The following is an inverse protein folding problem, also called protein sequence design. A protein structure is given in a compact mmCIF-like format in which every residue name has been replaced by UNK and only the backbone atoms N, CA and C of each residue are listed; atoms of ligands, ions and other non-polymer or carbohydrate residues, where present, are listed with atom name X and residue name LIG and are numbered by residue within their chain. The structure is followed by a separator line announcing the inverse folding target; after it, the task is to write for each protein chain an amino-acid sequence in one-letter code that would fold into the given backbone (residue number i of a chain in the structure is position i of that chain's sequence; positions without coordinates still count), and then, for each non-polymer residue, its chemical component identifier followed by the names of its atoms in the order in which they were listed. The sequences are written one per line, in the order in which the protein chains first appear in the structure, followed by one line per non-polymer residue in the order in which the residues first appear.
data_IF_061784725020
#
_entry.id   IF_061784725020
#
_cell.length_a   1.000
_cell.length_b   1.000
_cell.length_c   1.000
_cell.angle_alpha   90.00
_cell.angle_beta   90.00
_cell.angle_gamma   90.00
#
_symmetry.space_group_name_H-M   'P 1'
#
loop_
_entity.id
_entity.type
_entity.pdbx_description
1 polymer ?
#
# COMPACT_ATOMS: atom_id res chain seq x y z
N UNK A 1 38.87 -1.96 -3.67
CA UNK A 1 37.58 -2.22 -4.41
C UNK A 1 36.68 -1.51 -2.87
N UNK A 2 36.89 -1.71 -1.83
CA UNK A 2 35.83 -1.53 -0.74
C UNK A 2 35.61 0.03 -0.59
N UNK A 3 36.73 0.94 -1.28
CA UNK A 3 36.96 2.19 -0.90
C UNK A 3 35.97 2.86 -1.96
N UNK A 4 35.98 2.11 -3.18
CA UNK A 4 35.51 2.77 -4.79
C UNK A 4 33.43 2.38 -4.29
N UNK A 5 33.19 1.59 -3.68
CA UNK A 5 31.66 1.56 -3.57
C UNK A 5 31.11 2.26 -2.56
N UNK A 6 31.92 2.72 -1.31
CA UNK A 6 31.60 4.18 -0.75
C UNK A 6 31.12 5.28 -1.11
N UNK A 7 31.73 5.32 -2.11
CA UNK A 7 32.16 6.77 -3.24
C UNK A 7 30.87 6.85 -3.40
N UNK A 8 30.87 5.49 -4.08
CA UNK A 8 29.44 5.28 -4.94
C UNK A 8 28.36 5.75 -4.51
N UNK A 9 27.64 4.82 -3.23
CA UNK A 9 26.65 5.67 -2.92
C UNK A 9 26.43 6.58 -1.97
N UNK A 10 28.02 7.66 -1.82
CA UNK A 10 27.61 8.41 -1.26
C UNK A 10 27.75 9.84 -2.18
N UNK A 11 27.82 9.46 -3.49
CA UNK A 11 27.48 10.04 -4.46
C UNK A 11 25.98 10.84 -5.10
N UNK A 12 25.30 9.15 -4.87
CA UNK A 12 23.64 8.87 -5.02
C UNK A 12 22.75 9.75 -3.74
N UNK A 13 23.78 10.11 -2.83
CA UNK A 13 22.89 10.63 -1.61
C UNK A 13 22.84 12.02 -2.43
N UNK A 14 24.31 12.56 -2.56
CA UNK A 14 24.49 14.28 -2.57
C UNK A 14 23.77 14.59 -4.64
N UNK A 15 23.36 13.77 -4.88
CA UNK A 15 22.43 14.11 -6.09
C UNK A 15 20.65 13.91 -5.89
N UNK A 16 20.39 13.75 -5.08
CA UNK A 16 19.13 13.63 -4.68
C UNK A 16 19.08 15.15 -4.03
N UNK A 17 20.04 15.87 -3.42
CA UNK A 17 19.56 17.03 -2.85
C UNK A 17 19.85 18.56 -3.89
N UNK A 18 20.14 17.98 -5.46
CA UNK A 18 19.93 18.87 -6.96
C UNK A 18 18.41 18.71 -7.20
N UNK A 19 17.70 17.74 -7.31
CA UNK A 19 16.21 17.15 -7.61
C UNK A 19 15.50 18.29 -7.27
N UNK A 20 15.26 19.08 -6.03
CA UNK A 20 14.61 19.84 -5.47
C UNK A 20 14.02 21.32 -5.67
N UNK A 21 14.93 21.90 -6.81
CA UNK A 21 14.50 22.99 -7.64
C UNK A 21 13.32 22.53 -8.84
N UNK A 22 13.81 21.63 -9.55
CA UNK A 22 13.04 21.46 -11.17
C UNK A 22 11.33 21.14 -10.95
N UNK A 23 11.09 19.70 -9.58
CA UNK A 23 10.09 19.35 -9.61
C UNK A 23 8.89 20.27 -9.23
N UNK A 24 9.17 22.04 -9.41
CA UNK A 24 7.88 22.54 -9.24
C UNK A 24 7.35 23.02 -10.80
N UNK A 25 8.21 22.77 -11.66
CA UNK A 25 7.43 23.05 -12.73
C UNK A 25 7.08 22.26 -14.30
N UNK A 26 7.36 20.64 -13.53
CA UNK A 26 7.02 19.59 -14.39
C UNK A 26 5.87 18.84 -13.98
N UNK A 27 4.09 18.59 -14.13
CA UNK A 27 3.18 17.63 -13.96
C UNK A 27 4.04 16.72 -13.71
N UNK A 28 4.05 15.71 -12.95
CA UNK A 28 4.31 14.51 -12.15
C UNK A 28 3.43 13.56 -12.96
N UNK A 29 2.35 13.94 -13.64
CA UNK A 29 1.01 13.02 -14.01
C UNK A 29 0.81 11.73 -15.35
N UNK A 30 1.44 12.51 -16.03
CA UNK A 30 1.31 12.23 -17.24
C UNK A 30 2.81 12.52 -17.79
N UNK A 31 2.82 11.49 -18.94
CA UNK A 31 4.12 11.74 -20.11
C UNK A 31 3.53 11.02 -21.41
N UNK A 32 4.17 11.54 -22.36
CA UNK A 32 3.65 10.77 -23.29
C UNK A 32 5.24 10.49 -24.46
N UNK A 33 5.13 9.58 -25.43
CA UNK A 33 6.45 9.27 -26.00
C UNK A 33 6.02 9.76 -27.48
N UNK A 34 7.06 10.74 -28.03
CA UNK A 34 6.24 10.68 -29.57
C UNK A 34 7.54 10.95 -30.42
N UNK A 35 7.32 10.51 -31.84
CA UNK A 35 8.15 10.61 -32.54
C UNK A 35 8.17 9.32 -33.84
N UNK A 36 8.58 9.42 -35.01
CA UNK A 36 8.65 8.93 -35.96
C UNK A 36 9.67 7.57 -35.56
N UNK A 37 10.38 7.18 -34.62
CA UNK A 37 10.64 6.11 -34.04
C UNK A 37 9.67 5.32 -34.01
N UNK A 38 8.55 5.69 -33.07
CA UNK A 38 7.58 5.21 -32.46
C UNK A 38 6.38 4.84 -33.58
N UNK A 39 5.48 3.46 -33.58
CA UNK A 39 4.43 3.29 -33.82
C UNK A 39 3.29 4.52 -34.03
N UNK A 40 3.42 5.91 -33.08
CA UNK A 40 2.16 6.50 -33.44
C UNK A 40 2.93 7.75 -34.26
N UNK A 41 4.48 7.77 -34.81
CA UNK A 41 4.60 8.59 -35.01
C UNK A 41 5.21 10.64 -34.28
N UNK A 42 4.53 11.84 -35.12
CA UNK A 42 5.00 12.34 -34.47
C UNK A 42 3.49 12.69 -34.29
N UNK A 43 2.75 12.16 -34.00
CA UNK A 43 0.70 12.22 -33.59
C UNK A 43 0.88 12.25 -32.16
N UNK A 44 1.03 13.61 -31.76
CA UNK A 44 0.75 13.83 -29.73
C UNK A 44 -0.52 13.46 -29.53
N UNK A 45 -1.86 13.41 -29.88
CA UNK A 45 -3.27 13.56 -30.09
C UNK A 45 -3.55 12.25 -29.62
N UNK A 46 -2.41 11.53 -30.72
CA UNK A 46 -2.87 9.78 -31.72
C UNK A 46 -2.31 8.99 -30.17
N UNK A 47 -1.07 9.18 -29.50
CA UNK A 47 -0.41 8.46 -28.66
C UNK A 47 -0.55 8.26 -27.78
N UNK A 48 -0.54 6.94 -27.21
CA UNK A 48 -0.72 6.41 -25.81
C UNK A 48 -0.40 7.16 -24.70
N UNK A 49 -0.81 7.45 -23.08
CA UNK A 49 -0.51 7.60 -22.26
C UNK A 49 1.18 6.74 -21.53
N UNK A 50 2.38 7.33 -21.29
CA UNK A 50 3.06 5.83 -20.70
C UNK A 50 2.39 5.73 -19.56
N UNK A 51 2.32 4.27 -18.93
CA UNK A 51 2.38 4.06 -18.00
C UNK A 51 3.12 4.91 -16.84
N UNK A 52 2.20 5.27 -16.13
CA UNK A 52 2.76 6.05 -14.94
C UNK A 52 2.86 4.47 -13.22
N UNK A 53 3.95 4.27 -13.39
CA UNK A 53 4.37 3.39 -12.38
C UNK A 53 4.29 3.74 -10.85
N UNK A 54 4.79 4.92 -11.00
CA UNK A 54 5.11 5.45 -9.44
C UNK A 54 5.31 7.00 -9.80
N UNK A 55 5.17 7.98 -8.38
CA UNK A 55 5.44 9.39 -8.75
C UNK A 55 6.36 9.87 -9.75
N UNK A 56 6.22 10.78 -10.84
CA UNK A 56 7.04 10.63 -11.72
C UNK A 56 7.94 9.77 -12.10
N UNK A 57 7.89 8.49 -12.11
CA UNK A 57 7.78 7.98 -13.02
C UNK A 57 7.22 6.57 -13.96
N UNK A 58 7.55 6.56 -14.66
CA UNK A 58 6.77 6.30 -16.40
C UNK A 58 7.46 5.30 -17.27
N UNK A 59 6.27 4.35 -17.48
CA UNK A 59 6.87 3.00 -18.41
C UNK A 59 6.68 3.04 -19.54
N UNK A 60 6.99 2.62 -20.92
CA UNK A 60 6.76 2.38 -22.26
C UNK A 60 6.87 1.55 -22.73
N UNK A 61 6.09 0.25 -23.46
CA UNK A 61 6.57 -0.80 -23.70
C UNK A 61 6.36 -0.79 -25.63
N UNK A 62 7.46 -1.23 -26.27
CA UNK A 62 6.61 -1.14 -27.41
C UNK A 62 7.59 -0.99 -29.08
N UNK A 63 7.48 -1.11 -30.22
CA UNK A 63 8.79 -1.05 -31.21
C UNK A 63 9.16 0.42 -31.19
N UNK A 64 10.54 0.37 -31.06
CA UNK A 64 11.45 1.64 -32.33
C UNK A 64 12.17 1.23 -33.20
N UNK A 65 12.37 1.94 -34.11
CA UNK A 65 13.06 1.94 -35.45
C UNK A 65 14.06 2.18 -35.35
N UNK A 66 15.13 1.69 -35.68
CA UNK A 66 16.28 2.49 -35.92
C UNK A 66 16.59 3.77 -36.58
N UNK A 67 17.56 4.63 -35.94
CA UNK A 67 18.03 5.72 -36.66
C UNK A 67 16.75 6.80 -36.77
N UNK A 68 15.86 6.43 -35.98
CA UNK A 68 14.57 7.19 -36.59
C UNK A 68 14.25 8.08 -34.98
N UNK A 69 13.74 9.45 -34.68
CA UNK A 69 13.82 9.96 -33.78
C UNK A 69 12.60 9.84 -32.65
N UNK A 70 13.00 10.28 -31.89
CA UNK A 70 11.39 10.02 -30.47
C UNK A 70 12.25 11.16 -29.35
N UNK A 71 11.05 11.63 -28.46
CA UNK A 71 11.48 12.44 -27.75
C UNK A 71 10.25 12.06 -26.60
N UNK A 72 9.87 13.37 -25.21
CA UNK A 72 8.83 12.89 -24.35
C UNK A 72 8.19 14.24 -24.49
N UNK A 73 7.04 14.17 -23.77
CA UNK A 73 6.03 15.55 -23.93
C UNK A 73 5.17 15.18 -22.70
N UNK A 74 5.25 15.91 -21.53
CA UNK A 74 4.23 16.28 -20.78
C UNK A 74 3.13 17.22 -20.93
N UNK A 75 2.91 17.41 -21.81
CA UNK A 75 1.66 17.86 -22.30
C UNK A 75 1.32 17.20 -23.56
N UNK A 76 0.17 17.23 -24.09
CA UNK A 76 -0.29 17.41 -25.55
C UNK A 76 -0.37 18.36 -26.43
N UNK A 77 0.60 19.88 -25.90
CA UNK A 77 0.80 20.94 -26.65
C UNK A 77 2.15 20.85 -27.53
N UNK A 78 2.55 21.08 -28.53
CA UNK A 78 3.06 20.86 -29.39
C UNK A 78 4.34 22.44 -28.79
N UNK A 79 5.47 22.47 -28.70
CA UNK A 79 6.25 23.47 -28.08
C UNK A 79 6.06 23.70 -26.58
N UNK A 80 5.57 23.12 -26.11
CA UNK A 80 5.69 23.07 -24.04
C UNK A 80 5.45 21.81 -23.72
N UNK A 81 6.42 22.14 -22.41
CA UNK A 81 6.53 20.61 -21.68
C UNK A 81 7.69 19.24 -22.40
N UNK A 82 8.70 19.63 -22.73
CA UNK A 82 9.14 19.09 -23.92
C UNK A 82 10.72 18.14 -22.81
N UNK A 83 10.20 17.25 -23.03
CA UNK A 83 11.29 16.44 -22.18
C UNK A 83 12.41 15.50 -23.38
N UNK A 84 13.75 15.90 -23.05
CA UNK A 84 14.36 15.07 -24.63
C UNK A 84 16.02 15.11 -23.93
N UNK A 85 16.93 14.32 -25.09
CA UNK A 85 18.00 14.00 -24.63
C UNK A 85 18.92 15.58 -24.79
N UNK A 86 20.19 15.01 -23.41
CA UNK A 86 20.87 16.20 -23.45
C UNK A 86 21.91 16.98 -24.72
N UNK A 87 21.64 15.74 -25.65
CA UNK A 87 22.41 16.03 -26.87
C UNK A 87 21.38 14.86 -28.09
N UNK A 88 21.77 15.38 -29.48
CA UNK A 88 20.81 14.58 -30.45
C UNK A 88 22.07 12.92 -30.50
N UNK A 89 21.38 11.79 -29.70
CA UNK A 89 21.78 10.51 -28.67
C UNK A 89 21.32 9.42 -29.50
N UNK A 90 22.46 8.55 -29.75
CA UNK A 90 21.58 7.30 -30.27
C UNK A 90 21.77 6.65 -29.11
N UNK A 91 20.40 5.50 -28.76
CA UNK A 91 20.16 4.82 -27.68
C UNK A 91 20.97 3.49 -27.43
N UNK A 92 20.96 2.50 -27.03
CA UNK A 92 21.32 0.74 -27.04
C UNK A 92 20.62 0.51 -25.72
N UNK A 93 19.96 -0.57 -25.77
CA UNK A 93 19.37 -1.47 -24.59
C UNK A 93 20.11 -1.79 -23.71
N UNK A 94 20.10 -1.62 -22.32
CA UNK A 94 20.82 -1.82 -21.30
C UNK A 94 21.38 -0.84 -21.02
N UNK A 95 21.30 0.43 -21.27
CA UNK A 95 21.27 1.72 -20.44
C UNK A 95 20.87 2.86 -20.47
N UNK A 96 21.59 3.77 -19.86
CA UNK A 96 20.90 4.83 -18.78
C UNK A 96 21.07 5.84 -19.91
N UNK A 97 20.36 6.87 -19.58
CA UNK A 97 20.38 8.35 -20.52
C UNK A 97 20.38 10.06 -19.58
N UNK A 98 21.04 10.71 -19.41
CA UNK A 98 20.65 11.80 -19.27
C UNK A 98 18.88 12.65 -20.06
N UNK A 99 18.42 12.97 -19.08
CA UNK A 99 17.45 13.93 -20.12
C UNK A 99 17.59 15.24 -19.32
N UNK A 100 16.79 16.28 -20.70
CA UNK A 100 16.97 17.41 -20.45
C UNK A 100 15.62 18.00 -20.42
N UNK A 101 14.82 18.93 -19.82
CA UNK A 101 13.22 19.65 -20.08
C UNK A 101 13.52 21.19 -20.30
N UNK A 102 12.71 21.79 -21.21
CA UNK A 102 12.39 22.94 -21.05
C UNK A 102 11.12 23.14 -21.61
N UNK A 103 10.26 23.97 -21.01
CA UNK A 103 8.74 24.14 -20.59
C UNK A 103 8.33 25.15 -22.03
N UNK A 104 9.28 25.48 -23.05
CA UNK A 104 8.98 26.24 -24.24
C UNK A 104 9.64 26.49 -25.45
N UNK A 105 9.42 25.54 -26.34
CA UNK A 105 10.63 25.67 -27.29
C UNK A 105 10.39 26.90 -28.21
N UNK A 106 9.73 27.70 -28.28
CA UNK A 106 9.85 29.10 -28.38
C UNK A 106 10.69 29.86 -27.43
N UNK A 107 11.25 29.45 -26.40
CA UNK A 107 12.39 30.51 -25.87
C UNK A 107 13.63 29.53 -25.85
N UNK A 108 13.91 28.25 -26.51
CA UNK A 108 15.11 27.72 -26.77
C UNK A 108 14.87 26.53 -27.75
N UNK A 109 14.72 26.68 -29.17
CA UNK A 109 14.83 25.95 -30.00
C UNK A 109 15.77 24.97 -30.30
N UNK A 110 17.34 25.17 -29.42
CA UNK A 110 18.13 24.74 -29.96
C UNK A 110 18.33 23.35 -29.20
N UNK A 111 17.20 23.00 -27.93
CA UNK A 111 17.11 22.55 -27.07
C UNK A 111 16.09 21.53 -27.24
N UNK A 112 15.72 21.13 -28.53
CA UNK A 112 14.71 20.34 -29.05
C UNK A 112 15.71 19.16 -29.96
N UNK A 113 16.25 18.30 -28.80
CA UNK A 113 17.13 17.56 -29.01
C UNK A 113 16.24 15.57 -28.98
N UNK A 114 16.62 14.78 -29.65
CA UNK A 114 15.68 13.33 -29.92
C UNK A 114 17.19 12.20 -29.44
N UNK A 115 16.70 11.45 -29.33
CA UNK A 115 16.76 10.10 -29.42
C UNK A 115 16.69 9.12 -30.07
N UNK A 116 17.46 8.38 -30.78
CA UNK A 116 17.57 7.33 -31.57
C UNK A 116 17.96 6.34 -31.44
N UNK A 117 17.38 5.27 -31.72
CA UNK A 117 17.60 4.31 -31.18
C UNK A 117 18.61 3.34 -32.39
N UNK A 118 19.49 2.47 -31.95
CA UNK A 118 20.52 2.36 -32.27
C UNK A 118 19.98 0.90 -33.53
N UNK A 119 19.15 0.19 -32.49
CA UNK A 119 18.60 -1.26 -33.92
C UNK A 119 16.94 -0.33 -33.77
N UNK A 120 16.57 -1.06 -34.86
CA UNK A 120 14.91 -1.97 -34.72
C UNK A 120 14.35 -2.74 -33.93
N UNK A 121 13.58 -2.70 -32.72
CA UNK A 121 13.55 -3.73 -32.09
C UNK A 121 12.07 -3.43 -31.14
N UNK A 122 12.13 -3.99 -30.01
CA UNK A 122 10.80 -4.29 -29.22
C UNK A 122 11.81 -3.64 -28.17
N UNK A 123 11.15 -2.45 -27.24
CA UNK A 123 11.89 -1.94 -26.36
C UNK A 123 10.81 -1.57 -24.75
N UNK A 124 11.25 -1.71 -23.68
CA UNK A 124 10.78 -1.52 -22.79
C UNK A 124 11.83 0.14 -22.16
N UNK A 125 10.78 1.01 -22.43
CA UNK A 125 11.62 2.18 -21.84
C UNK A 125 11.14 2.93 -20.29
N UNK A 126 11.97 3.09 -19.50
CA UNK A 126 11.67 3.98 -18.40
C UNK A 126 12.17 5.01 -18.37
N UNK A 127 11.34 6.06 -17.74
CA UNK A 127 11.80 7.51 -17.66
C UNK A 127 11.52 7.75 -16.00
N UNK A 128 12.19 8.50 -15.31
CA UNK A 128 11.78 8.89 -14.02
C UNK A 128 12.66 10.24 -13.94
N UNK A 129 11.35 11.36 -14.13
CA UNK A 129 11.46 12.92 -13.80
C UNK A 129 12.12 13.45 -12.89
N UNK A 130 12.18 12.58 -11.72
CA UNK A 130 12.56 12.89 -10.57
C UNK A 130 14.23 12.93 -10.60
N UNK A 131 14.89 12.19 -11.27
CA UNK A 131 16.17 12.00 -11.48
C UNK A 131 16.85 12.69 -12.78
N UNK A 132 15.53 12.96 -13.69
CA UNK A 132 16.18 13.27 -14.95
C UNK A 132 16.79 12.22 -15.83
N UNK A 133 15.95 10.68 -15.61
CA UNK A 133 17.46 9.73 -16.79
C UNK A 133 16.16 8.73 -17.21
N UNK A 134 16.51 8.86 -18.39
CA UNK A 134 16.05 7.37 -18.96
C UNK A 134 16.58 6.29 -19.06
N UNK A 135 15.94 5.09 -18.72
CA UNK A 135 16.81 3.96 -18.71
C UNK A 135 15.54 3.06 -20.40
N UNK A 136 16.64 1.89 -20.71
CA UNK A 136 16.47 1.45 -21.75
C UNK A 136 16.39 0.34 -22.39
N UNK A 137 15.32 -1.00 -22.21
CA UNK A 137 15.69 -2.42 -22.37
C UNK A 137 15.28 -2.89 -23.46
N UNK A 138 16.01 -4.06 -23.71
CA UNK A 138 14.91 -4.42 -25.13
C UNK A 138 14.15 -5.39 -24.47
N UNK A 139 13.02 -5.42 -24.90
CA UNK A 139 11.71 -6.34 -24.93
C UNK A 139 11.95 -8.06 -24.79
N UNK A 140 12.68 -8.26 -23.68
CA UNK A 140 13.27 -9.86 -23.89
C UNK A 140 12.39 -10.34 -23.60
N UNK A 141 11.78 -11.21 -24.88
CA UNK A 141 11.19 -12.61 -24.57
C UNK A 141 11.67 -13.64 -23.44
N UNK A 142 11.10 -13.31 -22.39
CA UNK A 142 10.63 -14.65 -21.43
C UNK A 142 11.94 -15.02 -20.98
N UNK A 143 12.44 -14.85 -19.93
CA UNK A 143 13.14 -15.48 -18.52
C UNK A 143 11.70 -15.90 -17.78
N UNK A 144 11.23 -16.96 -18.29
CA UNK A 144 9.99 -17.15 -16.95
C UNK A 144 10.52 -17.67 -15.89
N UNK A 145 9.73 -17.11 -15.12
CA UNK A 145 10.44 -17.33 -13.69
C UNK A 145 9.88 -18.68 -13.44
N UNK A 146 10.61 -19.54 -12.78
CA UNK A 146 10.22 -20.84 -12.43
C UNK A 146 8.98 -21.22 -11.75
N UNK A 147 8.89 -22.64 -11.37
CA UNK A 147 7.83 -22.01 -10.54
C UNK A 147 8.12 -22.23 -9.08
N UNK A 148 9.20 -22.53 -8.81
CA UNK A 148 10.04 -22.12 -7.22
C UNK A 148 11.08 -21.10 -7.15
N UNK A 149 10.86 -20.23 -6.47
CA UNK A 149 12.33 -18.69 -6.70
C UNK A 149 12.82 -18.76 -4.63
N UNK A 150 14.06 -18.49 -4.70
CA UNK A 150 14.73 -18.68 -3.79
C UNK A 150 15.99 -16.98 -4.06
N UNK A 151 15.99 -16.52 -2.80
CA UNK A 151 16.50 -15.74 -2.64
C UNK A 151 17.89 -16.07 -2.35
N UNK A 152 19.06 -15.43 -2.25
CA UNK A 152 20.08 -15.55 -1.34
C UNK A 152 21.32 -14.59 -1.26
N UNK A 153 22.94 -14.44 -1.29
CA UNK A 153 23.68 -13.24 -1.75
C UNK A 153 24.19 -12.61 0.04
N UNK A 154 25.23 -11.63 0.27
CA UNK A 154 25.56 -11.08 0.68
C UNK A 154 24.94 -9.86 1.87
N UNK A 155 23.98 -9.48 1.04
CA UNK A 155 22.35 -8.60 1.97
C UNK A 155 21.78 -9.89 2.66
N UNK A 156 22.00 -10.86 2.59
CA UNK A 156 20.93 -12.26 3.36
C UNK A 156 22.05 -13.19 4.41
N UNK A 157 23.13 -12.73 4.45
CA UNK A 157 24.53 -13.28 5.12
C UNK A 157 24.76 -14.75 4.37
N UNK A 158 24.54 -14.50 2.72
CA UNK A 158 25.01 -16.02 2.37
C UNK A 158 23.67 -16.67 2.54
N UNK A 159 22.65 -16.72 3.31
CA UNK A 159 21.44 -18.00 3.60
C UNK A 159 20.52 -17.40 2.26
N UNK A 160 19.79 -18.67 2.41
CA UNK A 160 18.85 -18.86 1.27
C UNK A 160 17.44 -18.93 2.12
N UNK A 161 16.66 -18.36 1.11
CA UNK A 161 15.29 -18.20 1.59
C UNK A 161 14.45 -18.25 0.46
N UNK A 162 13.35 -18.99 0.88
CA UNK A 162 12.03 -19.40 -0.53
C UNK A 162 11.17 -17.65 -0.70
N UNK A 163 11.05 -17.43 -1.79
CA UNK A 163 10.31 -16.63 -2.18
C UNK A 163 9.24 -17.23 -2.68
N UNK A 164 7.80 -17.02 -1.45
CA UNK A 164 6.30 -17.63 -2.00
C UNK A 164 5.82 -17.45 -2.94
N UNK A 165 5.51 -18.42 -4.11
CA UNK A 165 4.39 -18.04 -4.63
C UNK A 165 2.75 -17.82 -4.38
N UNK A 166 2.24 -16.87 -5.30
CA UNK A 166 1.08 -16.62 -4.87
C UNK A 166 0.32 -15.97 -6.41
N UNK A 167 -1.10 -16.36 -6.15
CA UNK A 167 -2.17 -16.34 -6.92
C UNK A 167 -1.74 -16.99 -8.58
N UNK A 168 -0.48 -17.32 -8.95
CA UNK A 168 0.29 -17.89 -10.30
C UNK A 168 1.01 -16.41 -10.73
N UNK A 169 0.39 -15.38 -9.85
CA UNK A 169 0.79 -13.76 -10.65
C UNK A 169 1.85 -13.19 -10.35
N UNK A 170 2.82 -13.74 -9.11
CA UNK A 170 4.14 -13.14 -8.44
C UNK A 170 4.69 -14.14 -7.70
N UNK A 171 5.45 -13.68 -7.07
CA UNK A 171 6.58 -14.12 -5.62
C UNK A 171 6.63 -13.02 -4.94
N UNK A 172 6.49 -13.45 -3.35
CA UNK A 172 7.34 -12.68 -2.30
C UNK A 172 7.76 -13.16 -1.53
N UNK A 173 8.98 -12.26 -0.90
CA UNK A 173 9.35 -12.45 0.54
C UNK A 173 9.21 -11.38 1.42
N UNK A 174 9.09 -11.42 2.67
CA UNK A 174 9.42 -10.42 3.72
C UNK A 174 10.81 -10.71 4.16
N UNK A 175 11.96 -10.23 3.72
CA UNK A 175 13.53 -10.02 4.15
C UNK A 175 13.83 -8.94 4.98
N UNK A 176 14.58 -9.26 5.71
CA UNK A 176 15.58 -8.22 6.59
C UNK A 176 17.07 -8.20 6.12
N UNK A 177 17.53 -7.11 5.32
CA UNK A 177 18.29 -7.55 3.91
C UNK A 177 19.43 -6.54 5.25
N UNK A 178 20.62 -6.59 4.89
CA UNK A 178 21.95 -6.13 5.09
C UNK A 178 22.83 -5.27 3.85
N UNK A 179 23.35 -4.19 3.95
CA UNK A 179 24.01 -3.80 2.73
C UNK A 179 24.86 -4.59 2.21
N UNK A 180 24.74 -5.11 0.84
CA UNK A 180 25.21 -6.15 0.26
C UNK A 180 24.60 -6.52 -1.50
N UNK A 181 24.58 -7.35 -1.57
CA UNK A 181 24.02 -7.94 -2.40
C UNK A 181 22.70 -8.99 -3.02
N UNK A 182 21.63 -8.43 -3.39
CA UNK A 182 20.99 -10.28 -3.48
C UNK A 182 20.40 -10.97 -4.93
N UNK A 183 20.23 -11.91 -4.66
CA UNK A 183 20.02 -12.52 -6.15
C UNK A 183 19.08 -13.48 -6.05
N UNK A 184 18.73 -13.37 -6.97
CA UNK A 184 17.42 -15.11 -6.99
C UNK A 184 17.76 -16.18 -7.82
N UNK A 185 17.23 -17.07 -7.71
CA UNK A 185 17.37 -18.79 -8.03
C UNK A 185 16.65 -19.47 -8.44
N UNK A 186 16.53 -20.33 -8.91
CA UNK A 186 15.18 -21.47 -9.14
C UNK A 186 15.15 -23.18 -7.75
N UNK A 187 16.59 -22.52 -7.39
CA UNK A 187 16.96 -23.88 -6.27
C UNK A 187 17.51 -23.20 -4.94
N UNK A 188 16.50 -24.06 -4.12
CA UNK A 188 17.56 -24.00 -2.51
C UNK A 188 18.40 -24.35 -2.23
N UNK A 189 18.96 -25.12 -3.26
CA UNK A 189 20.76 -25.44 -2.94
C UNK A 189 21.27 -25.26 -5.02
N UNK A 190 22.73 -24.83 -4.52
CA UNK A 190 22.96 -24.66 -5.95
C UNK A 190 23.51 -25.62 -6.81
N UNK A 191 23.18 -25.68 -7.34
CA UNK A 191 23.90 -27.14 -8.56
C UNK A 191 24.85 -26.08 -9.87
N UNK A 192 25.40 -26.72 -10.71
CA UNK A 192 25.85 -26.97 -12.12
C UNK A 192 24.54 -26.27 -13.18
N UNK A 193 23.23 -26.67 -13.02
CA UNK A 193 22.11 -26.24 -13.65
C UNK A 193 21.28 -25.20 -13.10
N UNK A 194 21.53 -24.61 -11.82
CA UNK A 194 21.18 -23.65 -11.38
C UNK A 194 20.83 -22.77 -12.24
N UNK A 195 19.86 -22.14 -11.95
CA UNK A 195 19.73 -20.48 -12.89
C UNK A 195 19.24 -19.59 -11.63
N UNK A 196 20.13 -18.24 -12.17
CA UNK A 196 20.11 -17.51 -11.73
C UNK A 196 19.23 -16.33 -12.05
N UNK A 197 18.96 -15.28 -11.50
CA UNK A 197 18.02 -14.69 -11.86
C UNK A 197 18.85 -12.90 -12.05
N UNK A 198 19.04 -11.78 -12.52
CA UNK A 198 19.72 -10.83 -12.29
C UNK A 198 19.15 -9.69 -12.99
N UNK A 199 19.35 -8.49 -12.48
CA UNK A 199 19.23 -7.30 -12.88
C UNK A 199 19.55 -7.40 -14.81
N UNK A 200 19.00 -7.01 -15.41
CA UNK A 200 19.66 -6.50 -16.86
C UNK A 200 21.24 -5.65 -16.94
N UNK A 201 20.61 -4.84 -16.02
CA UNK A 201 22.11 -3.67 -15.67
C UNK A 201 22.52 -4.10 -13.99
N UNK A 202 24.14 -4.02 -14.60
CA UNK A 202 24.71 -4.26 -12.99
C UNK A 202 24.41 -3.18 -12.08
N UNK A 203 24.83 -3.48 -10.51
CA UNK A 203 24.81 -2.29 -9.55
C UNK A 203 22.88 -1.57 -9.46
N UNK A 204 22.02 -2.56 -10.24
CA UNK A 204 20.56 -1.91 -9.97
C UNK A 204 20.78 -2.13 -8.04
N UNK A 205 19.88 -1.30 -7.68
CA UNK A 205 19.55 -1.31 -5.96
C UNK A 205 17.91 -1.75 -6.49
N UNK A 206 17.54 -3.05 -5.48
CA UNK A 206 16.75 -3.08 -5.09
C UNK A 206 15.28 -2.25 -4.67
N UNK A 207 16.01 -1.13 -4.27
CA UNK A 207 15.23 -0.49 -2.92
C UNK A 207 14.20 0.37 -3.87
N UNK A 208 15.00 0.24 -5.43
CA UNK A 208 14.06 1.55 -6.47
C UNK A 208 12.77 1.43 -6.33
N UNK A 209 11.98 0.27 -5.82
CA UNK A 209 10.76 -0.15 -5.67
C UNK A 209 10.36 -0.35 -7.26
N UNK A 210 8.59 0.17 -7.25
CA UNK A 210 7.97 -0.13 -8.33
C UNK A 210 8.38 0.29 -9.64
N UNK A 211 8.65 1.51 -9.67
CA UNK A 211 8.88 2.41 -10.71
C UNK A 211 10.51 1.79 -11.43
N UNK A 212 11.28 1.06 -10.59
CA UNK A 212 12.58 0.78 -11.06
C UNK A 212 12.54 -1.17 -11.42
N UNK A 213 11.29 -1.43 -11.43
CA UNK A 213 10.99 -3.27 -11.71
C UNK A 213 11.95 -3.72 -12.97
N UNK A 214 13.43 -3.67 -12.79
CA UNK A 214 14.34 -4.07 -14.08
C UNK A 214 13.60 -5.31 -14.50
N UNK A 215 14.42 -5.04 -15.64
CA UNK A 215 13.83 -6.59 -16.12
C UNK A 215 14.62 -7.78 -15.66
N UNK A 216 14.14 -8.59 -15.34
CA UNK A 216 15.32 -9.88 -15.69
C UNK A 216 16.03 -10.47 -16.64
N UNK A 217 17.05 -10.76 -16.27
CA UNK A 217 17.65 -11.85 -17.34
C UNK A 217 18.11 -13.26 -16.45
N UNK A 218 18.62 -14.03 -17.44
CA UNK A 218 18.38 -15.80 -16.43
C UNK A 218 19.99 -15.79 -16.86
N UNK A 219 20.81 -16.69 -16.40
CA UNK A 219 22.08 -16.86 -16.19
C UNK A 219 22.77 -18.14 -15.53
N UNK A 220 23.29 -18.99 -15.68
CA UNK A 220 23.61 -20.65 -15.24
C UNK A 220 25.34 -19.70 -14.21
N UNK A 221 25.80 -18.43 -14.76
CA UNK A 221 27.38 -18.12 -13.57
C UNK A 221 26.54 -18.07 -12.39
N UNK A 222 27.16 -18.86 -11.24
CA UNK A 222 27.09 -18.70 -9.69
C UNK A 222 27.83 -17.17 -9.46
N UNK A 223 28.93 -16.73 -10.27
CA UNK A 223 29.48 -15.09 -9.51
C UNK A 223 28.72 -13.83 -10.37
N UNK A 224 27.11 -14.56 -11.26
CA UNK A 224 26.82 -13.18 -11.66
C UNK A 224 26.70 -11.97 -10.28
N UNK A 225 26.38 -10.99 -11.19
CA UNK A 225 25.85 -10.21 -9.79
C UNK A 225 24.22 -9.39 -10.03
N UNK A 226 23.86 -9.84 -8.77
CA UNK A 226 22.19 -9.99 -8.56
C UNK A 226 22.15 -8.43 -8.26
N UNK A 227 21.08 -7.81 -7.67
CA UNK A 227 20.83 -6.52 -7.22
C UNK A 227 21.35 -6.19 -5.58
N UNK A 228 21.97 -4.95 -5.87
CA UNK A 228 22.81 -4.21 -4.58
C UNK A 228 21.15 -4.04 -3.36
N UNK A 229 21.86 -3.72 -2.57
CA UNK A 229 21.06 -3.00 -1.40
C UNK A 229 21.57 -2.06 -0.52
N UNK A 230 21.73 -1.07 -0.94
CA UNK A 230 22.32 -0.14 -0.65
C UNK A 230 22.06 0.31 0.78
N UNK A 231 20.59 0.08 1.36
CA UNK A 231 19.73 0.59 2.14
C UNK A 231 19.65 -0.55 3.54
N UNK A 232 20.68 -0.75 4.61
CA UNK A 232 20.00 -1.92 5.52
C UNK A 232 18.29 -1.69 5.92
N UNK A 233 17.43 -3.13 5.79
CA UNK A 233 16.30 -2.65 6.84
C UNK A 233 15.65 -4.23 6.60
N UNK A 234 14.32 -3.47 6.49
CA UNK A 234 12.80 -4.66 6.52
C UNK A 234 12.68 -4.09 5.10
N UNK A 235 12.27 -5.13 4.23
CA UNK A 235 12.14 -5.09 2.64
C UNK A 235 10.95 -6.14 2.20
N UNK A 236 9.95 -6.05 1.73
CA UNK A 236 8.76 -6.92 0.83
C UNK A 236 9.39 -6.45 -0.83
N UNK A 237 10.26 -8.26 -0.71
CA UNK A 237 10.98 -8.69 -2.44
C UNK A 237 9.67 -9.25 -3.03
N UNK A 238 9.37 -8.51 -4.42
CA UNK A 238 8.53 -9.19 -5.30
C UNK A 238 9.73 -9.75 -7.02
N UNK A 239 8.83 -10.69 -7.10
CA UNK A 239 9.00 -10.67 -8.71
C UNK A 239 8.14 -11.36 -9.22
N UNK A 240 7.68 -10.31 -10.43
CA UNK A 240 6.37 -9.76 -10.77
C UNK A 240 6.02 -10.85 -12.37
N UNK A 241 5.57 -11.94 -12.62
CA UNK A 241 5.67 -12.78 -13.83
C UNK A 241 4.56 -12.16 -15.13
N UNK A 242 3.87 -10.97 -14.78
CA UNK A 242 3.54 -10.02 -16.13
C UNK A 242 4.82 -9.71 -16.86
N UNK A 243 5.31 -9.26 -16.32
CA UNK A 243 6.18 -8.19 -16.68
C UNK A 243 7.61 -8.79 -16.75
N UNK A 244 8.41 -9.90 -15.74
CA UNK A 244 9.75 -10.34 -15.36
C UNK A 244 10.04 -9.43 -14.47
N UNK A 245 9.46 -8.99 -13.27
CA UNK A 245 10.42 -7.88 -12.79
C UNK A 245 10.71 -8.50 -11.24
N UNK A 246 11.72 -7.89 -10.81
CA UNK A 246 12.20 -7.40 -9.68
C UNK A 246 12.29 -6.48 -8.92
N UNK A 247 11.78 -6.08 -7.86
CA UNK A 247 11.97 -5.12 -6.97
C UNK A 247 11.53 -5.22 -5.45
N UNK A 248 12.01 -4.51 -4.15
CA UNK A 248 12.09 -4.27 -2.88
C UNK A 248 11.24 -3.26 -2.34
N UNK A 249 10.32 -3.47 -1.82
CA UNK A 249 9.43 -2.25 -1.18
C UNK A 249 10.23 -2.32 0.39
N UNK A 250 10.82 -1.02 0.77
CA UNK A 250 11.18 -0.89 2.34
C UNK A 250 9.87 -1.03 3.15
N UNK A 251 9.89 -1.74 4.08
CA UNK A 251 9.03 -1.43 5.22
C UNK A 251 8.96 -0.15 6.16
N UNK A 252 7.76 0.40 5.64
CA UNK A 252 7.89 1.40 6.61
C UNK A 252 5.98 1.05 7.88
N UNK A 253 5.90 1.06 8.94
CA UNK A 253 4.79 1.20 9.19
C UNK A 253 3.84 1.88 9.02
N UNK A 254 2.58 1.52 8.96
CA UNK A 254 1.21 1.40 8.43
C UNK A 254 0.80 2.48 9.01
N UNK A 255 0.44 4.01 8.42
CA UNK A 255 -0.56 4.74 9.46
C UNK A 255 -1.60 4.49 9.78
N UNK A 256 -2.36 3.76 8.49
CA UNK A 256 -3.77 3.73 8.33
C UNK A 256 -4.01 2.59 8.11
N UNK A 257 -5.19 1.20 8.19
CA UNK A 257 -6.01 0.70 7.69
C UNK A 257 -7.29 0.91 7.94
N UNK A 258 -8.14 0.56 7.01
CA UNK A 258 -9.80 0.38 7.45
C UNK A 258 -10.68 -0.53 6.50
N UNK A 259 -11.01 -1.39 7.93
CA UNK A 259 -12.22 -2.52 7.14
C UNK A 259 -13.47 -2.16 6.48
N UNK A 260 -13.65 -2.28 5.42
CA UNK A 260 -14.81 -2.10 4.60
C UNK A 260 -15.66 -3.35 4.07
N UNK A 261 -17.22 -3.02 3.93
CA UNK A 261 -17.40 -4.54 3.09
C UNK A 261 -18.88 -4.57 3.77
N UNK A 262 -19.68 -4.97 2.75
CA UNK A 262 -21.37 -5.66 3.25
C UNK A 262 -21.39 -6.18 5.06
N UNK A 263 -20.67 -6.95 4.70
CA UNK A 263 -20.56 -7.45 6.57
C UNK A 263 -20.17 -6.88 7.90
N UNK A 264 -20.02 -5.54 7.26
CA UNK A 264 -18.98 -4.12 7.91
C UNK A 264 -20.14 -3.25 8.42
N UNK A 265 -20.77 -2.63 9.73
CA UNK A 265 -20.93 -2.38 10.13
C UNK A 265 -21.92 -0.99 8.91
N UNK A 266 -20.65 -0.39 8.74
CA UNK A 266 -20.84 0.71 7.57
C UNK A 266 -20.86 0.89 6.48
N UNK A 267 -21.89 -0.56 5.98
CA UNK A 267 -20.93 -1.68 4.70
C UNK A 267 -19.60 -1.08 3.92
N UNK A 268 -19.92 -0.45 2.52
CA UNK A 268 -18.92 -0.73 1.72
C UNK A 268 -18.75 1.28 2.00
N UNK A 269 -18.89 1.63 3.02
CA UNK A 269 -18.81 3.37 2.74
C UNK A 269 -18.10 3.78 4.43
N UNK A 270 -16.67 4.44 3.96
CA UNK A 270 -15.43 4.51 4.68
C UNK A 270 -15.28 6.30 5.16
N UNK A 271 -16.46 7.03 4.87
CA UNK A 271 -16.15 8.17 5.01
C UNK A 271 -17.17 8.77 6.80
N UNK A 272 -18.29 7.94 6.66
CA UNK A 272 -18.86 8.42 7.87
C UNK A 272 -18.54 8.05 9.09
N UNK A 273 -17.71 6.78 9.70
CA UNK A 273 -17.58 6.46 10.92
C UNK A 273 -15.89 5.91 11.28
N UNK A 274 -14.65 6.57 10.91
CA UNK A 274 -13.37 6.25 10.72
C UNK A 274 -13.08 5.17 12.00
N UNK A 275 -13.79 5.76 13.11
CA UNK A 275 -13.18 5.03 14.65
C UNK A 275 -13.60 3.22 14.23
N UNK A 276 -14.99 3.44 13.66
CA UNK A 276 -15.49 1.82 13.67
C UNK A 276 -15.21 1.42 12.84
N UNK A 277 -14.16 1.77 11.89
CA UNK A 277 -13.70 0.65 10.44
C UNK A 277 -12.51 0.91 10.90
N UNK A 278 -11.50 1.85 11.51
CA UNK A 278 -10.32 2.18 11.44
C UNK A 278 -9.29 0.72 12.20
N UNK A 279 -8.38 0.31 11.94
CA UNK A 279 -7.59 -0.31 12.80
C UNK A 279 -6.42 0.28 13.14
N UNK A 280 -5.96 -0.35 14.65
CA UNK A 280 -5.45 0.34 15.42
C UNK A 280 -3.92 -0.16 15.31
N UNK A 281 -2.96 0.36 15.74
CA UNK A 281 -1.81 0.22 15.66
C UNK A 281 -1.50 -1.02 16.58
N UNK A 282 -0.73 -2.14 16.70
CA UNK A 282 -0.45 -3.18 17.54
C UNK A 282 0.92 -2.30 18.78
N UNK A 283 0.57 -2.05 20.02
CA UNK A 283 1.77 -1.76 20.40
C UNK A 283 3.41 -2.74 20.46
N UNK A 284 2.67 -3.72 20.60
CA UNK A 284 4.17 -4.98 21.02
C UNK A 284 4.24 -4.98 19.66
N UNK A 285 4.16 -4.34 17.98
CA UNK A 285 4.87 -5.03 17.05
C UNK A 285 4.50 -3.63 15.82
N UNK A 286 4.92 -3.79 15.32
CA UNK A 286 4.97 -2.11 14.57
C UNK A 286 4.80 -2.63 13.41
N UNK A 287 5.07 -4.13 12.74
CA UNK A 287 4.34 -4.82 11.55
C UNK A 287 2.84 -4.38 11.64
N UNK A 288 2.27 -4.54 13.23
CA UNK A 288 0.57 -5.17 13.02
C UNK A 288 0.02 -4.29 13.38
N UNK A 289 -1.28 -4.17 12.29
CA UNK A 289 -2.30 -3.12 12.66
C UNK A 289 -3.86 -4.42 12.94
N UNK A 290 -4.49 -4.02 14.01
CA UNK A 290 -5.61 -5.17 14.68
C UNK A 290 -7.06 -3.86 14.76
N UNK A 291 -8.58 -4.64 14.35
CA UNK A 291 -8.96 -4.25 14.28
C UNK A 291 -9.93 -5.44 15.14
N UNK A 292 -10.67 -4.80 15.45
CA UNK A 292 -11.88 -6.18 16.56
C UNK A 292 -13.47 -5.16 16.35
N UNK A 293 -13.91 -5.85 16.00
CA UNK A 293 -15.49 -5.21 15.93
C UNK A 293 -16.14 -6.59 14.94
N UNK A 294 -17.33 -6.04 15.01
CA UNK A 294 -18.81 -7.22 14.20
C UNK A 294 -19.21 -7.09 12.66
N UNK A 295 -18.64 -8.25 12.34
CA UNK A 295 -19.03 -8.97 11.19
C UNK A 295 -20.17 -9.61 10.75
N UNK A 296 -21.17 -8.91 9.87
CA UNK A 296 -22.65 -9.50 9.70
C UNK A 296 -23.50 -9.82 8.71
N UNK A 297 -23.55 -10.78 7.71
CA UNK A 297 -24.10 -10.39 7.03
C UNK A 297 -25.32 -10.31 6.75
N UNK A 298 -26.43 -10.62 7.91
CA UNK A 298 -27.77 -10.30 8.27
C UNK A 298 -28.30 -9.16 8.67
N UNK A 299 -27.33 -7.85 8.24
CA UNK A 299 -27.70 -6.29 8.46
C UNK A 299 -29.12 -6.55 7.92
N UNK A 300 -29.84 -5.27 8.49
CA UNK A 300 -31.81 -5.15 8.26
C UNK A 300 -31.68 -4.85 7.05
N UNK A 301 -30.63 -3.19 6.63
CA UNK A 301 -30.61 -3.09 5.41
C UNK A 301 -30.35 -4.28 4.02
N UNK A 302 -30.46 -4.18 2.77
CA UNK A 302 -30.37 -4.54 1.72
C UNK A 302 -28.58 -3.95 1.54
N UNK A 303 -28.06 -5.22 1.16
CA UNK A 303 -26.64 -4.35 1.11
C UNK A 303 -25.90 -5.23 -0.02
N UNK A 304 -25.02 -4.62 -0.58
CA UNK A 304 -24.25 -5.68 -1.85
C UNK A 304 -23.12 -6.49 -0.99
N UNK A 305 -23.06 -7.49 -1.99
CA UNK A 305 -21.87 -8.36 -1.37
C UNK A 305 -22.06 -8.75 0.30
N UNK A 306 -22.85 -8.71 0.99
CA UNK A 306 -23.28 -9.12 2.39
C UNK A 306 -22.22 -9.75 3.16
N UNK A 307 -21.65 -10.56 2.94
CA UNK A 307 -20.69 -11.99 3.66
C UNK A 307 -19.41 -11.06 3.14
N UNK A 308 -19.40 -9.94 2.30
CA UNK A 308 -18.09 -9.96 2.38
C UNK A 308 -17.17 -8.58 2.49
N UNK A 309 -16.00 -8.82 2.57
CA UNK A 309 -15.00 -7.22 2.56
C UNK A 309 -13.90 -7.36 1.81
N UNK A 310 -13.24 -5.86 2.43
CA UNK A 310 -11.75 -5.80 1.72
C UNK A 310 -10.98 -4.67 2.48
N UNK A 311 -10.05 -4.44 3.03
CA UNK A 311 -9.18 -3.34 3.49
C UNK A 311 -8.71 -2.31 2.66
N UNK A 312 -9.02 -0.97 2.97
CA UNK A 312 -8.63 -0.12 2.52
C UNK A 312 -6.62 0.22 3.28
N UNK A 313 -6.14 1.06 2.00
CA UNK A 313 -4.62 1.67 2.97
C UNK A 313 -5.10 2.93 3.43
N UNK A 314 -6.33 3.71 2.92
CA UNK A 314 -6.44 4.97 3.22
C UNK A 314 -8.07 5.03 3.05
N UNK A 315 -8.50 6.41 3.35
CA UNK A 315 -9.48 6.97 3.25
C UNK A 315 -10.06 7.57 1.82
N UNK A 316 -10.02 6.09 0.78
CA UNK A 316 -9.91 6.23 -0.83
C UNK A 316 -10.09 5.32 -1.46
N UNK A 317 -11.05 4.83 -2.42
CA UNK A 317 -11.06 3.60 -3.18
C UNK A 317 -10.04 3.99 -4.28
N UNK A 318 -9.58 4.65 -4.54
CA UNK A 318 -8.70 5.15 -5.92
C UNK A 318 -6.86 5.14 -5.33
N UNK A 319 -6.63 4.88 -4.20
CA UNK A 319 -5.72 3.99 -3.39
C UNK A 319 -5.35 2.52 -3.49
N UNK A 320 -3.67 2.49 -2.91
CA UNK A 320 -3.81 1.01 -2.33
C UNK A 320 -4.68 0.37 -2.05
N UNK A 321 -4.74 -0.80 -2.05
CA UNK A 321 -6.47 -2.12 -1.13
C UNK A 321 -5.41 -2.79 -1.09
N UNK A 322 -5.98 -3.54 -0.14
CA UNK A 322 -5.40 -5.36 0.46
C UNK A 322 -6.51 -6.19 0.03
N UNK A 323 -6.25 -7.22 -0.83
CA UNK A 323 -7.21 -7.95 -1.47
C UNK A 323 -6.46 -9.63 -1.11
N UNK A 324 -6.93 -10.63 -1.27
CA UNK A 324 -6.58 -12.12 -1.11
C UNK A 324 -6.25 -12.14 -2.53
N UNK A 325 -5.54 -13.07 -2.37
CA UNK A 325 -5.35 -13.73 -3.94
C UNK A 325 -6.00 -14.78 -4.96
N UNK A 326 -6.96 -15.36 -3.69
CA UNK A 326 -7.94 -16.13 -4.21
C UNK A 326 -9.25 -15.26 -3.64
N UNK A 327 -10.23 -14.95 -4.66
CA UNK A 327 -11.53 -14.80 -4.48
C UNK A 327 -12.73 -15.72 -3.83
N UNK A 328 -13.22 -15.08 -2.52
CA UNK A 328 -13.68 -15.51 -1.93
C UNK A 328 -13.61 -16.43 -0.05
N UNK A 329 -12.16 -15.88 -0.32
CA UNK A 329 -11.01 -16.34 0.69
C UNK A 329 -11.88 -16.12 2.26
N UNK A 330 -11.93 -17.06 2.90
CA UNK A 330 -12.50 -17.10 4.43
C UNK A 330 -11.40 -15.91 5.13
N UNK A 331 -12.32 -14.78 5.70
CA UNK A 331 -11.32 -13.95 6.44
C UNK A 331 -11.04 -14.94 7.86
N UNK A 332 -11.55 -15.81 8.50
CA UNK A 332 -10.80 -16.96 9.28
C UNK A 332 -10.10 -17.83 8.78
N UNK A 333 -8.58 -17.33 10.01
CA UNK A 333 -7.46 -18.30 9.90
C UNK A 333 -6.32 -16.88 9.10
N UNK A 334 -5.15 -17.56 8.75
CA UNK A 334 -4.54 -16.75 7.70
C UNK A 334 -4.00 -16.60 6.46
N UNK A 335 -4.41 -15.91 5.52
CA UNK A 335 -4.65 -15.57 4.31
C UNK A 335 -3.34 -14.36 3.85
N UNK A 336 -2.89 -14.42 2.54
CA UNK A 336 -1.84 -13.24 1.91
C UNK A 336 -2.69 -12.36 1.48
N UNK A 337 -2.05 -11.22 1.41
CA UNK A 337 -2.45 -10.11 1.46
C UNK A 337 -2.00 -9.70 -0.09
N UNK A 338 -2.47 -9.34 -1.33
CA UNK A 338 -1.96 -8.84 -2.84
C UNK A 338 -2.54 -7.02 -2.87
N UNK A 339 -1.21 -6.30 -2.83
CA UNK A 339 -1.21 -5.15 -2.65
C UNK A 339 -0.44 -4.72 -4.30
N UNK A 340 0.13 -5.57 -5.36
CA UNK A 340 0.17 -5.52 -6.29
C UNK A 340 -0.67 -5.15 -7.04
N UNK A 341 -1.93 -4.77 -6.75
CA UNK A 341 -3.46 -5.00 -7.81
C UNK A 341 -3.81 -6.27 -8.38
N UNK A 342 -4.68 -6.19 -9.87
CA UNK A 342 -5.00 -7.40 -10.32
C UNK A 342 -6.72 -7.44 -9.66
N UNK A 343 -8.07 -8.17 -10.04
CA UNK A 343 -8.65 -8.32 -9.87
C UNK A 343 -9.47 -8.01 -8.31
N UNK A 344 -10.32 -7.49 -8.56
CA UNK A 344 -11.43 -6.59 -7.41
C UNK A 344 -12.06 -7.94 -6.31
N UNK A 345 -10.86 -9.06 -6.17
CA UNK A 345 -11.12 -9.68 -4.99
C UNK A 345 -11.49 -9.53 -3.55
N UNK A 346 -12.30 -10.05 -2.71
CA UNK A 346 -12.97 -9.73 -1.51
C UNK A 346 -12.59 -10.81 -0.54
N UNK A 347 -12.11 -10.90 0.85
CA UNK A 347 -12.67 -12.07 1.58
C UNK A 347 -14.50 -12.16 2.00
N UNK A 348 -14.53 -13.32 2.35
CA UNK A 348 -16.12 -13.45 2.95
C UNK A 348 -15.86 -13.78 4.41
N UNK A 349 -17.18 -13.71 5.08
CA UNK A 349 -17.23 -14.47 6.35
C UNK A 349 -18.41 -15.54 6.11
N UNK A 350 -17.76 -16.94 7.03
CA UNK A 350 -18.86 -18.01 6.99
C UNK A 350 -19.92 -18.01 8.11
N UNK A 351 -19.85 -16.99 9.22
CA UNK A 351 -20.61 -16.88 10.09
C UNK A 351 -20.39 -15.56 10.79
N UNK A 352 -21.49 -14.98 11.46
CA UNK A 352 -21.94 -13.58 11.89
C UNK A 352 -21.36 -13.64 13.54
N UNK A 353 -20.88 -12.30 14.00
CA UNK A 353 -20.16 -12.72 15.11
C UNK A 353 -19.10 -11.72 14.98
N UNK A 354 -18.30 -11.45 16.59
CA UNK A 354 -17.31 -10.74 16.68
C UNK A 354 -15.75 -11.13 16.26
N UNK A 355 -15.30 -10.26 15.84
CA UNK A 355 -14.19 -11.28 14.95
C UNK A 355 -12.91 -10.20 15.51
N UNK A 356 -11.53 -10.34 15.42
CA UNK A 356 -10.53 -9.80 15.27
C UNK A 356 -9.39 -9.78 14.16
N UNK A 357 -9.21 -8.54 13.28
CA UNK A 357 -8.35 -9.01 12.52
C UNK A 357 -7.81 -8.47 12.49
N UNK A 358 -5.99 -8.96 12.39
CA UNK A 358 -4.78 -8.72 12.53
C UNK A 358 -4.09 -8.49 11.19
N UNK A 359 -3.89 -7.25 10.37
CA UNK A 359 -3.04 -7.36 9.62
C UNK A 359 -1.18 -6.70 9.66
N UNK A 360 -0.56 -8.29 9.47
CA UNK A 360 0.94 -7.50 9.15
C UNK A 360 1.25 -7.19 8.21
N UNK A 361 1.67 -5.99 7.81
CA UNK A 361 1.79 -4.57 6.50
C UNK A 361 3.15 -5.01 5.78
N UNK A 362 4.39 -5.57 7.02
CA UNK A 362 5.45 -5.92 6.64
C UNK A 362 5.42 -7.86 5.78
N UNK A 363 4.57 -8.45 6.15
CA UNK A 363 4.86 -9.58 5.67
C UNK A 363 3.86 -9.92 4.88
N UNK A 364 2.49 -8.78 4.39
CA UNK A 364 1.46 -8.80 4.03
C UNK A 364 0.51 -10.03 4.25
N UNK A 365 0.06 -9.91 5.60
CA UNK A 365 -0.87 -11.53 5.86
C UNK A 365 -1.92 -10.90 6.36
N UNK A 366 -2.99 -11.24 6.36
CA UNK A 366 -4.55 -10.56 7.02
C UNK A 366 -4.08 -12.27 8.12
N UNK A 367 -4.55 -12.33 9.41
CA UNK A 367 -4.97 -13.09 10.31
C UNK A 367 -6.20 -12.22 11.00
N UNK A 368 -7.57 -13.42 10.91
CA UNK A 368 -8.71 -13.06 10.97
C UNK A 368 -9.20 -14.30 12.35
N UNK A 369 -10.03 -14.02 13.23
CA UNK A 369 -10.41 -14.63 14.56
C UNK A 369 -11.76 -14.26 14.85
N UNK A 370 -12.18 -15.50 14.70
CA UNK A 370 -13.89 -15.36 15.30
C UNK A 370 -13.79 -15.68 16.74
N UNK A 371 -13.98 -14.53 17.68
CA UNK A 371 -14.33 -14.38 18.92
C UNK A 371 -15.67 -14.60 19.94
N UNK A 372 -16.45 -15.03 18.57
CA UNK A 372 -18.03 -15.43 19.16
C UNK A 372 -18.91 -14.39 18.67
N UNK A 373 -20.53 -15.02 19.07
CA UNK A 373 -21.38 -15.02 18.28
C UNK A 373 -21.50 -13.13 18.67
N UNK A 374 -21.74 -12.38 17.59
CA UNK A 374 -22.38 -10.93 18.10
C UNK A 374 -23.39 -11.19 19.67
N UNK A 375 -23.01 -10.54 20.22
CA UNK A 375 -24.18 -10.24 21.52
C UNK A 375 -25.12 -9.59 20.42
N UNK A 376 -26.41 -10.19 20.26
CA UNK A 376 -27.42 -9.78 19.87
C UNK A 376 -27.77 -8.82 21.15
N UNK A 377 -28.12 -7.36 20.92
CA UNK A 377 -28.36 -6.62 22.06
C UNK A 377 -29.68 -7.53 22.84
N UNK A 378 -29.76 -7.96 23.95
CA UNK A 378 -30.71 -8.96 24.33
C UNK A 378 -31.87 -8.12 24.15
N UNK A 379 -32.77 -8.83 23.30
CA UNK A 379 -34.70 -8.10 23.39
C UNK A 379 -34.71 -8.53 24.88
N UNK A 380 -35.09 -7.20 25.39
CA UNK A 380 -35.77 -7.35 26.39
C UNK A 380 -36.02 -8.58 27.34
N UNK A 381 -35.39 -9.49 27.89
CA UNK A 381 -35.63 -10.29 29.14
C UNK A 381 -35.35 -9.16 30.56
N UNK A 382 -36.19 -8.66 30.81
CA UNK A 382 -36.38 -8.10 32.13
C UNK A 382 -35.43 -8.20 33.17
N UNK A 383 -34.66 -6.98 33.23
CA UNK A 383 -33.85 -7.00 34.20
C UNK A 383 -34.82 -5.33 34.88
N UNK A 384 -35.49 -5.70 35.82
CA UNK A 384 -36.45 -5.26 36.71
C UNK A 384 -35.68 -4.03 37.55
N UNK A 385 -35.79 -3.08 36.92
CA UNK A 385 -35.39 -1.63 37.79
C UNK A 385 -34.06 -0.89 37.22
N UNK A 386 -34.94 -0.03 36.24
CA UNK A 386 -34.28 1.44 36.00
C UNK A 386 -34.66 1.41 34.33
N UNK A 387 -35.70 1.57 34.26
CA UNK A 387 -36.65 2.25 33.00
C UNK A 387 -35.78 3.13 31.80
N UNK A 388 -35.14 3.01 30.96
CA UNK A 388 -34.56 3.88 29.78
C UNK A 388 -36.18 4.82 29.79
N UNK A 389 -36.29 6.03 29.78
CA UNK A 389 -37.59 7.18 30.32
C UNK A 389 -37.26 7.32 28.14
N UNK A 390 -38.25 6.93 27.87
CA UNK A 390 -38.65 7.00 26.21
C UNK A 390 -39.33 8.28 26.48
N UNK A 391 -38.86 9.39 25.71
CA UNK A 391 -39.96 10.48 25.53
C UNK A 391 -40.98 9.39 24.74
N UNK A 392 -42.44 9.57 24.59
CA UNK A 392 -43.12 9.53 23.82
C UNK A 392 -43.75 10.18 22.60
N UNK A 393 -42.96 11.02 22.51
CA UNK A 393 -43.66 12.52 21.33
C UNK A 393 -43.32 12.41 20.01
N UNK A 394 -42.02 11.09 19.19
CA UNK A 394 -41.56 11.32 17.94
C UNK A 394 -40.49 12.20 17.80
N UNK A 395 -40.35 12.63 18.82
CA UNK A 395 -39.11 13.26 18.34
C UNK A 395 -37.31 12.39 17.88
N UNK A 396 -36.78 12.73 16.95
CA UNK A 396 -35.61 12.07 16.58
C UNK A 396 -34.43 12.26 18.20
N UNK A 397 -34.06 11.40 18.82
CA UNK A 397 -33.07 11.77 20.12
C UNK A 397 -32.10 12.73 19.27
N UNK A 398 -32.05 13.61 20.47
CA UNK A 398 -31.29 15.06 20.27
C UNK A 398 -29.64 14.71 20.22
N UNK A 399 -29.16 13.53 21.11
CA UNK A 399 -27.65 13.10 20.83
C UNK A 399 -27.36 11.56 21.46
N UNK A 400 -26.72 11.13 20.61
CA UNK A 400 -26.57 9.68 20.19
C UNK A 400 -24.91 9.81 21.45
N UNK A 401 -25.21 9.25 22.53
CA UNK A 401 -24.58 8.99 23.08
C UNK A 401 -24.12 7.40 23.51
N UNK A 402 -23.15 7.08 23.28
CA UNK A 402 -22.37 5.58 23.50
C UNK A 402 -22.05 5.25 24.55
N UNK A 403 -22.33 4.56 25.65
CA UNK A 403 -21.19 4.69 26.80
C UNK A 403 -21.13 2.95 26.55
N UNK A 404 -19.95 2.68 27.00
CA UNK A 404 -19.12 0.94 26.73
C UNK A 404 -17.60 1.31 27.74
N UNK A 405 -18.11 -0.15 28.46
CA UNK A 405 -16.95 -1.04 29.09
C UNK A 405 -15.89 -2.05 28.86
N UNK A 406 -14.69 -1.52 29.11
CA UNK A 406 -13.77 -3.07 28.52
C UNK A 406 -12.72 -2.64 29.18
N UNK A 407 -12.42 -4.07 30.33
CA UNK A 407 -10.98 -4.24 30.63
C UNK A 407 -10.63 -2.90 31.60
N UNK A 408 -11.91 -2.91 33.00
CA UNK A 408 -11.72 -2.08 33.61
C UNK A 408 -11.73 -0.46 33.00
N UNK A 409 -11.91 0.04 32.06
CA UNK A 409 -12.04 1.14 31.44
C UNK A 409 -14.01 1.50 30.85
N UNK A 410 -13.93 2.84 31.43
CA UNK A 410 -15.34 3.20 30.83
C UNK A 410 -14.75 4.12 29.59
N UNK A 411 -15.50 4.60 28.29
CA UNK A 411 -15.25 5.20 27.59
C UNK A 411 -16.96 5.54 27.41
N UNK A 412 -17.52 7.22 26.83
CA UNK A 412 -18.09 7.88 26.60
C UNK A 412 -17.61 7.97 25.11
N UNK A 413 -18.81 7.88 23.70
CA UNK A 413 -18.49 8.63 22.83
C UNK A 413 -19.92 9.35 22.35
N UNK A 414 -19.74 11.09 22.34
CA UNK A 414 -20.92 11.79 21.97
C UNK A 414 -20.36 12.46 20.51
N UNK A 415 -21.37 12.10 19.74
CA UNK A 415 -21.60 11.75 17.99
C UNK A 415 -21.44 13.55 18.12
N UNK A 416 -22.37 14.37 18.70
CA UNK A 416 -22.06 15.89 17.85
C UNK A 416 -22.29 16.88 18.89
N UNK A 417 -22.47 16.82 19.91
CA UNK A 417 -22.51 17.97 21.41
C UNK A 417 -21.71 17.35 22.58
N UNK A 418 -20.90 18.43 22.81
CA UNK A 418 -20.17 18.05 24.35
C UNK A 418 -20.97 17.84 25.63
N UNK A 419 -20.62 17.25 26.09
CA UNK A 419 -21.48 16.46 27.16
C UNK A 419 -20.74 16.42 28.73
N UNK A 420 -21.62 17.08 29.77
CA UNK A 420 -20.96 16.72 31.21
C UNK A 420 -21.34 15.24 31.49
N UNK A 421 -20.00 14.72 32.08
CA UNK A 421 -20.11 12.97 32.22
C UNK A 421 -19.69 12.93 33.93
N UNK A 422 -20.61 12.24 34.29
CA UNK A 422 -20.39 12.01 36.16
C UNK A 422 -20.12 10.36 35.80
N UNK A 423 -18.92 9.47 36.51
CA UNK A 423 -19.62 7.94 36.91
C UNK A 423 -19.43 7.79 38.47
N UNK A 424 -20.28 6.92 38.65
CA UNK A 424 -20.58 6.85 40.08
C UNK A 424 -20.23 4.83 40.05
N UNK A 425 -19.58 4.46 41.54
CA UNK A 425 -19.70 3.13 41.61
C UNK A 425 -20.92 3.26 42.02
N UNK A 426 -21.27 1.70 41.98
CA UNK A 426 -22.60 0.89 42.37
C UNK A 426 -23.08 0.94 44.14
N UNK A 427 -22.09 1.59 44.81
CA UNK A 427 -22.39 2.43 45.74
C UNK A 427 -22.56 3.67 45.74
N UNK A 428 -22.76 4.10 44.69
CA UNK A 428 -23.20 6.03 44.59
C UNK A 428 -22.18 7.11 44.65
N UNK A 429 -21.04 6.08 45.06
CA UNK A 429 -19.58 7.36 45.39
C UNK A 429 -19.46 7.84 43.78
N UNK A 430 -19.02 9.29 43.75
CA UNK A 430 -18.30 10.09 42.30
C UNK A 430 -17.10 9.18 42.26
N UNK A 431 -16.81 8.33 40.76
CA UNK A 431 -15.77 7.67 40.44
C UNK A 431 -14.90 8.81 39.89
N UNK A 432 -15.52 9.42 38.89
CA UNK A 432 -14.82 10.39 37.62
C UNK A 432 -16.00 11.86 37.04
N UNK A 433 -16.13 12.64 36.90
CA UNK A 433 -16.48 14.13 36.63
C UNK A 433 -15.85 14.65 35.45
N UNK A 434 -16.37 15.23 34.45
CA UNK A 434 -15.71 15.50 33.15
C UNK A 434 -16.61 16.36 32.86
N UNK A 435 -16.57 18.00 32.23
CA UNK A 435 -17.15 18.63 31.54
C UNK A 435 -17.07 19.20 30.27
N UNK A 436 -17.97 19.30 29.39
CA UNK A 436 -18.24 19.41 28.04
C UNK A 436 -16.90 18.47 26.85
N UNK A 437 -17.10 16.83 27.19
CA UNK A 437 -16.06 15.45 26.38
C UNK A 437 -17.35 15.71 25.55
N UNK A 438 -16.56 15.58 24.20
CA UNK A 438 -16.56 15.48 22.78
C UNK A 438 -16.62 13.69 22.55
N UNK A 439 -15.68 13.32 23.56
CA UNK A 439 -15.82 11.53 23.53
C UNK A 439 -14.21 11.26 24.30
N UNK A 440 -14.46 9.57 24.75
CA UNK A 440 -13.34 9.32 25.30
C UNK A 440 -13.07 8.51 26.38
N UNK A 441 -12.10 8.17 26.78
CA UNK A 441 -12.10 7.56 28.32
C UNK A 441 -12.15 8.32 29.79
N UNK A 442 -13.25 7.94 30.55
CA UNK A 442 -13.86 8.69 31.10
C UNK A 442 -13.52 8.21 32.94
N UNK A 443 -13.43 6.90 32.94
CA UNK A 443 -12.63 5.94 34.11
C UNK A 443 -12.20 5.16 33.63
N UNK A 444 -10.61 4.98 34.23
CA UNK A 444 -9.69 3.86 33.53
C UNK A 444 -9.15 3.07 35.14
N UNK A 445 -8.13 1.63 35.22
CA UNK A 445 -8.44 1.06 36.38
C UNK A 445 -8.77 0.84 36.96
N UNK A 446 -10.66 0.80 36.72
CA UNK A 446 -11.79 0.28 37.95
C UNK A 446 -12.00 -0.86 38.19
N UNK A 447 -12.02 -1.22 39.26
CA UNK A 447 -11.99 -2.59 39.88
C UNK A 447 -13.51 -3.20 39.28
N UNK A 448 -13.63 -5.21 39.31
CA UNK A 448 -14.64 -5.39 38.78
C UNK A 448 -15.79 -5.19 39.49
N UNK A 449 -16.86 -4.44 39.11
CA UNK A 449 -18.01 -4.16 39.89
C UNK A 449 -19.34 -3.31 38.80
N UNK A 450 -20.21 -2.89 39.23
CA UNK A 450 -21.00 -2.27 38.81
C UNK A 450 -20.94 -0.63 38.82
N UNK A 451 -20.84 0.58 37.50
CA UNK A 451 -21.16 1.43 37.91
C UNK A 451 -21.90 2.27 37.12
N UNK A 452 -22.42 3.79 37.30
CA UNK A 452 -23.31 4.58 36.76
C UNK A 452 -22.94 5.59 35.71
N UNK A 453 -23.22 5.64 34.85
CA UNK A 453 -22.49 6.62 34.41
C UNK A 453 -24.01 7.55 33.30
N UNK A 454 -23.89 9.21 34.11
CA UNK A 454 -24.75 9.81 33.94
C UNK A 454 -23.89 10.75 32.44
N UNK A 455 -24.38 11.16 31.66
CA UNK A 455 -23.98 12.45 30.09
C UNK A 455 -24.73 12.91 30.40
N UNK A 456 -25.01 14.06 30.45
CA UNK A 456 -25.83 15.22 30.24
C UNK A 456 -24.90 16.41 29.30
N UNK A 457 -26.23 16.73 28.23
CA UNK A 457 -25.84 17.72 27.03
C UNK A 457 -26.70 18.15 26.71
N UNK A 458 -27.02 20.05 26.37
CA UNK A 458 -28.26 20.46 26.38
C UNK A 458 -29.17 20.18 26.85
N UNK A 459 -28.96 20.25 28.64
CA UNK A 459 -30.22 19.91 29.33
C UNK A 459 -30.56 18.70 29.42
N UNK A 460 -30.18 17.88 28.48
CA UNK A 460 -30.94 15.93 28.64
C UNK A 460 -29.88 15.17 29.33
N UNK A 461 -30.25 14.34 29.55
CA UNK A 461 -29.35 13.20 30.46
C UNK A 461 -29.62 11.91 29.91
N UNK A 462 -28.68 10.97 29.77
CA UNK A 462 -28.87 9.37 29.08
C UNK A 462 -28.04 9.19 30.86
N UNK A 463 -28.44 8.05 31.18
CA UNK A 463 -27.93 6.96 32.27
C UNK A 463 -28.20 5.99 32.47
N UNK A 464 -26.24 5.47 32.18
CA UNK A 464 -26.42 3.95 31.51
C UNK A 464 -25.74 3.52 32.67
N UNK A 465 -26.08 1.81 33.32
CA UNK A 465 -25.33 0.91 34.31
C UNK A 465 -24.08 0.51 33.45
N UNK A 466 -23.10 0.16 33.72
CA UNK A 466 -21.93 -0.22 33.30
C UNK A 466 -21.51 -1.61 34.16
N UNK A 467 -21.27 -2.53 33.60
CA UNK A 467 -20.34 -3.59 34.22
C UNK A 467 -19.09 -3.71 33.69
N UNK A 468 -18.32 -3.58 34.90
CA UNK A 468 -16.50 -3.90 34.63
C UNK A 468 -16.53 -5.68 34.96
N UNK A 469 -16.09 -6.12 34.33
CA UNK A 469 -15.55 -7.21 34.49
C UNK A 469 -13.99 -7.30 34.48
#
# INVERSE_FOLDING_TARGET
MKKLLTIICLALVAFAAKAGDMSNSLELTQLYIVGDATPYSWDIGGTPDMQKIDEGVFRWTGKLTEDKEFKFMNSREWHKHIVSSTSDQKIEAGHTYDLDFYADWALDGSKDRKFKPAATGEYTVYVDLRSMKMTVYEKTVDAALHAKLYATGSALDGKTVEVQAFGGVEFKAALELKAGNIILMNTATPTVSTVYYTPLLEGVDITFGKGFAAPLKTTTDAEAEGWSVCVPGKYTVYAVKDNNSVYGTMFKPCKELYVVGGCCQLSWNYWDSPSTIRFTNNPANDEEMVWEGVLNADWKESREEPSKLKILTTQSWFETTFHPYTADAPVEGTSNLRSTGGPDTKWTISRNGRYRLTVNTFKETLRGEYLGAAQTEAKDNEVTGINNIKHNDGSCDVFDICIAANHGTIYVVSSSVPADVTVHAGSGQLVASYMAMSGGTVASNLSKGVYVVKATASGESVVKKVVVN
#
